data_IF_207303697256
#
_entry.id   IF_207303697256
#
_cell.length_a   1.000
_cell.length_b   1.000
_cell.length_c   1.000
_cell.angle_alpha   90.00
_cell.angle_beta   90.00
_cell.angle_gamma   90.00
#
_symmetry.space_group_name_H-M   'P 1'
#
loop_
_entity.id
_entity.type
_entity.pdbx_description
1 polymer ?
#
# COMPACT_ATOMS: atom_id res chain seq x y z
N UNK A 1 -3.62 11.52 12.00
CA UNK A 1 -2.71 10.56 12.76
C UNK A 1 -1.81 10.75 13.54
N UNK A 2 -2.10 9.45 14.74
CA UNK A 2 -0.71 9.72 16.03
C UNK A 2 0.58 8.62 15.36
N UNK A 3 1.69 8.85 15.46
CA UNK A 3 2.74 8.27 15.58
C UNK A 3 2.37 6.58 16.31
N UNK A 4 1.83 6.61 17.11
CA UNK A 4 1.69 5.14 18.06
C UNK A 4 0.49 4.39 17.58
N UNK A 5 -0.86 4.92 17.11
CA UNK A 5 -1.64 4.72 16.28
C UNK A 5 -1.08 3.96 15.05
N UNK A 6 -0.73 4.55 14.14
CA UNK A 6 0.46 4.14 12.77
C UNK A 6 1.09 2.60 13.24
N UNK A 7 1.64 2.83 14.46
CA UNK A 7 3.08 2.15 14.75
C UNK A 7 1.67 0.68 15.71
N UNK A 8 0.86 0.67 16.03
CA UNK A 8 -0.22 -0.21 16.74
C UNK A 8 -0.95 -0.88 14.93
N UNK A 9 -1.11 -0.11 13.62
CA UNK A 9 -1.31 -0.70 12.48
C UNK A 9 -1.01 -1.91 11.98
N UNK A 10 0.44 -1.12 12.18
CA UNK A 10 1.43 -1.70 11.35
C UNK A 10 2.36 -3.08 12.19
N UNK A 11 2.12 -3.49 12.93
CA UNK A 11 2.19 -4.32 13.86
C UNK A 11 1.01 -5.55 14.50
N UNK A 12 -0.35 -5.34 13.80
CA UNK A 12 -1.54 -5.92 13.71
C UNK A 12 -1.48 -6.38 12.09
N UNK A 13 -1.03 -5.50 10.93
CA UNK A 13 -0.79 -5.95 10.08
C UNK A 13 0.42 -6.83 9.72
N UNK A 14 1.28 -6.96 10.29
CA UNK A 14 2.49 -7.84 10.24
C UNK A 14 1.85 -9.08 10.95
N UNK A 15 1.18 -8.88 12.09
CA UNK A 15 0.60 -10.22 12.79
C UNK A 15 -0.16 -11.29 11.75
N UNK A 16 -1.33 -10.02 10.88
CA UNK A 16 -2.20 -11.12 10.19
C UNK A 16 -1.18 -11.66 8.81
N UNK A 17 0.41 -11.12 8.63
CA UNK A 17 0.91 -12.04 7.39
C UNK A 17 0.60 -11.40 6.17
N UNK A 18 -0.08 -10.19 6.36
CA UNK A 18 -0.44 -9.75 4.64
C UNK A 18 1.00 -8.48 4.25
N UNK A 19 0.83 -8.66 2.98
CA UNK A 19 1.72 -7.35 2.68
C UNK A 19 0.71 -5.73 2.69
N UNK A 20 1.72 -5.13 3.15
CA UNK A 20 1.31 -4.11 2.77
C UNK A 20 2.44 -2.87 3.46
N UNK A 21 2.18 -1.50 3.04
CA UNK A 21 2.43 -0.30 3.17
C UNK A 21 1.46 1.03 3.63
N UNK A 22 2.47 1.71 4.66
CA UNK A 22 1.70 2.60 5.66
C UNK A 22 2.68 3.85 5.28
N UNK A 23 1.55 4.57 4.89
CA UNK A 23 2.49 6.22 4.77
C UNK A 23 2.01 7.39 5.14
N UNK A 24 2.96 8.29 5.90
CA UNK A 24 2.29 9.40 6.14
C UNK A 24 2.53 10.95 5.02
N UNK A 25 1.67 11.53 4.61
CA UNK A 25 1.46 12.36 3.67
C UNK A 25 1.91 13.22 4.38
N UNK A 26 3.10 13.93 3.96
CA UNK A 26 4.10 15.15 5.15
C UNK A 26 2.59 16.05 5.17
N UNK A 27 2.70 17.34 5.78
CA UNK A 27 2.09 18.53 5.62
C UNK A 27 0.34 18.34 5.83
N UNK A 28 -0.23 17.29 5.47
CA UNK A 28 -1.65 16.98 5.05
C UNK A 28 -2.31 16.59 6.10
N UNK A 29 -3.81 17.25 6.06
CA UNK A 29 -4.93 16.70 6.92
C UNK A 29 -5.90 15.93 6.34
N UNK A 30 -6.71 15.58 7.08
CA UNK A 30 -7.61 14.17 6.68
C UNK A 30 -8.37 14.95 5.45
N UNK A 31 -8.49 14.58 4.16
CA UNK A 31 -9.59 15.18 3.46
C UNK A 31 -8.45 16.00 2.12
N UNK A 32 -7.10 15.65 2.36
CA UNK A 32 -6.36 15.94 0.93
C UNK A 32 -6.72 15.96 0.00
N UNK A 33 -7.48 14.80 0.21
CA UNK A 33 -8.03 14.37 -1.46
C UNK A 33 -9.14 14.69 -2.47
N UNK A 34 -9.83 15.72 -1.51
CA UNK A 34 -11.16 16.31 -1.65
C UNK A 34 -11.04 17.65 -2.20
N UNK A 35 -11.15 17.76 -3.55
CA UNK A 35 -10.89 19.37 -3.82
C UNK A 35 -11.49 20.00 -3.78
N UNK A 36 -13.04 20.19 -3.30
CA UNK A 36 -13.69 20.86 -2.64
C UNK A 36 -13.86 21.24 -1.31
N UNK A 37 -13.09 20.84 -0.39
CA UNK A 37 -12.31 21.43 0.81
C UNK A 37 -10.70 21.89 1.10
N UNK A 38 -11.14 22.69 2.29
CA UNK A 38 -9.72 23.79 2.60
C UNK A 38 -8.51 22.81 2.70
N UNK A 39 -8.77 21.99 2.80
CA UNK A 39 -7.80 20.84 3.32
C UNK A 39 -6.83 19.86 1.87
N UNK A 40 -7.45 20.57 1.11
CA UNK A 40 -7.42 19.99 -0.86
C UNK A 40 -5.46 20.25 -0.87
N UNK A 41 -4.46 19.15 -1.27
CA UNK A 41 -3.49 19.63 -1.31
C UNK A 41 -3.25 18.71 -2.52
N UNK A 42 -2.78 19.61 -4.09
CA UNK A 42 -2.71 18.72 -5.47
C UNK A 42 -1.52 17.73 -5.30
N UNK A 43 -0.53 18.31 -4.74
CA UNK A 43 1.03 17.61 -4.52
C UNK A 43 0.46 15.83 -3.64
N UNK A 44 0.14 16.19 -2.40
CA UNK A 44 -0.62 14.69 -1.77
C UNK A 44 -1.64 14.02 -3.12
N UNK A 45 -2.95 14.50 -3.71
CA UNK A 45 -3.83 13.79 -4.24
C UNK A 45 -2.83 13.09 -5.43
N UNK A 46 -1.49 14.13 -6.16
CA UNK A 46 -0.63 13.02 -7.59
C UNK A 46 -0.02 12.23 -6.41
N UNK A 47 0.68 11.80 -5.19
CA UNK A 47 1.64 10.76 -4.74
C UNK A 47 0.44 9.74 -4.05
N UNK A 48 -0.55 10.13 -3.84
CA UNK A 48 -1.58 9.17 -3.55
C UNK A 48 -2.32 7.99 -5.23
N UNK A 49 -2.38 8.98 -5.66
CA UNK A 49 -2.44 8.21 -7.19
C UNK A 49 -1.03 7.59 -7.34
N UNK A 50 0.06 7.75 -7.26
CA UNK A 50 1.14 7.49 -7.79
C UNK A 50 1.49 6.01 -6.71
N UNK A 51 0.84 6.15 -5.80
CA UNK A 51 0.73 5.24 -4.51
C UNK A 51 -0.84 3.76 -5.20
N UNK A 52 -1.69 4.40 -5.32
CA UNK A 52 -3.01 3.59 -5.07
C UNK A 52 -3.17 2.87 -7.00
N UNK A 53 -2.65 3.36 -8.12
CA UNK A 53 -3.03 2.76 -9.15
C UNK A 53 -1.88 1.66 -9.54
N UNK A 54 -0.56 1.86 -8.91
CA UNK A 54 0.10 0.22 -9.40
C UNK A 54 -0.25 -0.59 -8.50
N UNK A 55 -0.58 -0.32 -7.27
CA UNK A 55 -1.06 -1.52 -6.06
C UNK A 55 -2.59 -1.98 -6.61
N UNK A 56 -3.51 -1.36 -7.38
CA UNK A 56 -4.74 -2.03 -7.79
C UNK A 56 -4.03 -2.67 -9.52
N UNK A 57 -3.11 -2.28 -10.25
CA UNK A 57 -2.65 -3.27 -11.33
C UNK A 57 -2.40 -4.44 -11.01
N UNK A 58 -1.07 -4.44 -10.03
CA UNK A 58 -0.73 -5.43 -9.14
C UNK A 58 -2.06 -6.53 -8.90
N UNK A 59 -2.56 -5.89 -7.89
CA UNK A 59 -3.81 -6.94 -7.60
C UNK A 59 -4.95 -7.46 -8.41
N UNK A 60 -5.54 -6.77 -9.41
CA UNK A 60 -6.43 -6.56 -10.21
C UNK A 60 -6.25 -7.04 -11.39
N UNK A 61 -5.07 -6.46 -12.34
CA UNK A 61 -4.55 -6.88 -13.66
C UNK A 61 -3.70 -7.81 -13.58
N UNK A 62 -2.86 -8.56 -12.86
CA UNK A 62 -1.79 -9.83 -12.76
C UNK A 62 -1.97 -10.50 -11.70
N UNK A 63 -3.41 -11.76 -12.24
CA UNK A 63 -3.17 -12.87 -11.87
C UNK A 63 -2.80 -13.80 -12.85
N UNK A 64 -1.07 -13.49 -13.01
CA UNK A 64 -0.52 -14.43 -13.66
C UNK A 64 0.15 -15.15 -12.81
N UNK A 65 -0.40 -16.57 -13.03
CA UNK A 65 -0.36 -17.23 -11.75
C UNK A 65 1.60 -18.24 -11.91
N UNK A 66 2.36 -17.12 -10.71
CA UNK A 66 3.22 -17.39 -10.18
C UNK A 66 3.71 -16.94 -8.77
N UNK A 67 3.05 -18.27 -8.21
CA UNK A 67 3.43 -18.04 -6.51
C UNK A 67 4.96 -18.35 -6.31
N UNK A 68 5.45 -18.25 -6.37
CA UNK A 68 7.35 -18.69 -6.09
C UNK A 68 7.18 -19.12 -4.62
N UNK A 69 6.60 -19.97 -4.16
CA UNK A 69 6.20 -20.66 -2.52
C UNK A 69 8.22 -20.65 -2.29
N UNK A 70 8.39 -19.93 -1.00
CA UNK A 70 9.97 -19.48 -0.62
C UNK A 70 10.26 -21.31 0.22
N UNK A 71 9.16 -22.32 -0.21
CA UNK A 71 9.66 -23.48 0.46
C UNK A 71 9.86 -24.46 -0.49
N UNK A 72 11.15 -25.14 -0.73
CA UNK A 72 11.35 -26.10 -1.15
C UNK A 72 12.30 -26.46 -2.59
N UNK A 73 13.11 -26.58 -2.63
CA UNK A 73 13.91 -27.51 -3.87
C UNK A 73 12.65 -28.11 -5.03
N UNK A 74 12.42 -27.61 -6.02
CA UNK A 74 12.15 -28.70 -7.34
C UNK A 74 13.52 -28.91 -7.97
N UNK A 75 13.30 -29.81 -8.76
CA UNK A 75 14.10 -30.78 -9.63
C UNK A 75 14.18 -29.75 -11.31
N UNK A 76 15.57 -29.51 -11.39
CA UNK A 76 15.20 -29.01 -12.81
C UNK A 76 15.00 -29.55 -13.68
N UNK A 77 13.34 -29.28 -14.34
CA UNK A 77 13.00 -29.78 -15.91
C UNK A 77 14.06 -30.07 -16.89
N UNK A 78 13.96 -31.02 -18.14
CA UNK A 78 15.23 -31.25 -19.02
C UNK A 78 15.58 -30.37 -19.83
#
# INVERSE_FOLDING_TARGET
MTPEALSELDQALAAAGVDYTSEICPGTVHGFTMSDTDAFDPAALQHHWDRLLPLLHGALAGADCSVVDGRGMLPACP
#
